data_IF_880201532144
#
_entry.id   IF_880201532144
#
_cell.length_a   1.000
_cell.length_b   1.000
_cell.length_c   1.000
_cell.angle_alpha   90.00
_cell.angle_beta   90.00
_cell.angle_gamma   90.00
#
_symmetry.space_group_name_H-M   'P 1'
#
loop_
_entity.id
_entity.type
_entity.pdbx_description
1 polymer ?
#
# COMPACT_ATOMS: atom_id res chain seq x y z
N UNK A 1 41.18 -5.27 46.11
CA UNK A 1 42.07 -5.03 44.59
C UNK A 1 41.01 -3.66 43.97
N UNK A 2 41.57 -2.84 44.05
CA UNK A 2 40.76 -1.11 43.33
C UNK A 2 40.91 -1.40 41.46
N UNK A 3 39.79 -1.62 41.03
CA UNK A 3 40.07 -1.97 39.47
C UNK A 3 39.49 -0.16 39.40
N UNK A 4 40.74 0.17 38.70
CA UNK A 4 40.32 1.66 38.03
C UNK A 4 39.40 1.62 36.45
N UNK A 5 38.43 1.59 36.21
CA UNK A 5 37.54 1.82 35.09
C UNK A 5 37.92 3.31 34.48
N UNK A 6 38.87 2.93 33.44
CA UNK A 6 39.01 4.11 32.72
C UNK A 6 38.27 3.95 31.52
N UNK A 7 37.11 4.35 31.27
CA UNK A 7 36.13 4.03 30.41
C UNK A 7 36.14 5.47 29.60
N UNK A 8 36.17 4.84 28.06
CA UNK A 8 36.89 5.85 26.28
C UNK A 8 35.83 7.00 26.56
N UNK A 9 35.80 8.15 26.89
CA UNK A 9 35.14 8.96 26.68
C UNK A 9 35.04 9.73 25.12
N UNK A 10 35.62 9.23 24.11
CA UNK A 10 35.60 9.46 22.95
C UNK A 10 34.94 8.96 22.17
N UNK A 11 34.03 7.70 22.81
CA UNK A 11 33.06 7.37 21.81
C UNK A 11 31.55 7.62 22.31
N UNK A 12 31.16 8.34 23.22
CA UNK A 12 30.21 8.89 23.96
C UNK A 12 29.84 10.26 22.73
N UNK A 13 31.10 11.24 22.37
CA UNK A 13 31.41 12.49 21.60
C UNK A 13 30.64 12.34 20.24
N UNK A 14 30.90 11.27 19.80
CA UNK A 14 30.38 10.89 18.17
C UNK A 14 29.17 10.49 18.16
N UNK A 15 28.59 9.75 19.07
CA UNK A 15 26.79 9.65 19.05
C UNK A 15 26.07 10.58 19.43
N UNK A 16 26.19 11.51 20.28
CA UNK A 16 25.65 12.81 20.07
C UNK A 16 25.79 13.80 19.16
N UNK A 17 26.45 13.64 18.50
CA UNK A 17 26.84 14.49 17.37
C UNK A 17 25.82 14.46 16.23
N UNK A 18 25.78 13.10 15.32
CA UNK A 18 24.81 12.22 14.52
C UNK A 18 23.21 12.99 15.51
N UNK A 19 23.12 12.43 16.59
CA UNK A 19 21.19 12.58 16.94
C UNK A 19 21.40 14.20 16.57
N UNK A 20 22.16 15.18 17.22
CA UNK A 20 21.69 16.67 17.09
C UNK A 20 21.78 16.94 15.52
N UNK A 21 21.88 16.21 14.71
CA UNK A 21 21.89 16.94 13.16
C UNK A 21 20.22 15.80 12.56
N UNK A 22 20.05 14.85 13.30
CA UNK A 22 18.63 13.90 12.37
C UNK A 22 17.68 15.26 13.09
N UNK A 23 18.14 15.61 14.77
CA UNK A 23 16.38 16.40 15.47
C UNK A 23 16.61 17.65 14.47
N UNK A 24 17.70 18.57 13.80
CA UNK A 24 17.31 19.45 13.18
C UNK A 24 16.56 19.29 11.69
N UNK A 25 17.45 18.56 11.25
CA UNK A 25 16.20 17.73 10.03
C UNK A 25 14.97 17.86 9.58
N UNK A 26 14.52 16.96 10.85
CA UNK A 26 12.76 17.01 11.46
C UNK A 26 12.38 18.00 11.87
N UNK A 27 12.99 18.97 12.52
CA UNK A 27 12.49 20.18 13.20
C UNK A 27 12.44 21.03 11.41
N UNK A 28 13.48 21.16 10.47
CA UNK A 28 13.26 22.02 9.18
C UNK A 28 12.58 21.78 8.66
N UNK A 29 11.60 20.73 8.86
CA UNK A 29 10.43 20.22 7.65
C UNK A 29 9.05 20.49 8.12
N UNK A 30 8.45 20.70 9.41
CA UNK A 30 7.36 21.24 9.87
C UNK A 30 7.59 23.12 9.67
N UNK A 31 8.09 23.66 8.78
CA UNK A 31 8.12 24.94 8.68
C UNK A 31 7.39 25.33 7.15
N UNK A 32 6.18 24.48 6.95
CA UNK A 32 5.47 25.35 5.82
C UNK A 32 4.26 25.84 5.92
N UNK A 33 4.61 27.04 5.59
CA UNK A 33 3.33 28.27 6.44
C UNK A 33 2.32 27.78 5.49
N UNK A 34 1.33 28.13 5.75
CA UNK A 34 -0.07 27.88 5.61
C UNK A 34 -0.26 29.10 4.33
N UNK A 35 -0.44 28.79 3.24
CA UNK A 35 -0.98 29.70 2.37
C UNK A 35 -2.48 30.35 2.66
N UNK A 36 -2.92 31.07 3.00
CA UNK A 36 -4.22 31.20 3.24
C UNK A 36 -4.72 31.64 2.08
N UNK A 37 -5.31 31.00 0.99
CA UNK A 37 -5.66 31.69 -0.39
C UNK A 37 -7.18 32.62 0.32
N UNK A 38 -7.45 33.89 0.26
CA UNK A 38 -8.04 34.63 1.22
C UNK A 38 -9.40 34.58 -0.17
N UNK A 39 -10.38 33.69 0.14
CA UNK A 39 -11.69 34.16 -0.38
C UNK A 39 -11.81 35.09 -0.60
N UNK A 40 -12.38 35.46 -1.72
CA UNK A 40 -13.15 37.26 -2.47
C UNK A 40 -13.70 36.83 -3.02
N UNK A 41 -15.81 36.48 -2.70
CA UNK A 41 -16.91 36.53 -3.11
C UNK A 41 -16.78 38.08 -3.65
N UNK A 42 -16.92 38.42 -4.26
CA UNK A 42 -17.77 39.37 -5.16
C UNK A 42 -19.15 39.10 -6.67
N UNK A 43 -19.94 38.89 -6.17
CA UNK A 43 -21.17 38.95 -7.17
C UNK A 43 -20.62 39.43 -8.82
N UNK A 44 -20.94 39.38 -9.96
CA UNK A 44 -22.05 39.60 -10.56
C UNK A 44 -22.86 39.00 -12.03
N UNK A 45 -23.76 38.75 -12.24
CA UNK A 45 -24.91 38.02 -13.16
C UNK A 45 -24.29 38.65 -14.95
N UNK A 46 -24.09 37.98 -15.63
CA UNK A 46 -24.43 38.09 -17.18
C UNK A 46 -24.61 37.19 -18.27
N UNK A 47 -25.50 36.71 -17.75
CA UNK A 47 -25.77 35.26 -19.21
C UNK A 47 -25.73 36.26 -20.32
N UNK A 48 -24.56 35.83 -21.33
CA UNK A 48 -24.13 35.91 -23.02
C UNK A 48 -23.62 34.62 -23.58
N UNK A 49 -24.60 34.09 -24.24
CA UNK A 49 -24.21 33.41 -24.97
C UNK A 49 -22.77 33.62 -26.11
N UNK A 50 -22.08 33.20 -25.78
CA UNK A 50 -21.18 33.04 -27.26
C UNK A 50 -20.30 31.38 -27.34
N UNK A 51 -20.27 30.30 -28.31
CA UNK A 51 -19.79 29.14 -28.69
C UNK A 51 -18.29 29.70 -28.83
N UNK A 52 -17.35 28.62 -28.86
CA UNK A 52 -15.84 27.63 -28.73
C UNK A 52 -15.08 28.67 -28.80
N UNK A 53 -13.69 27.83 -29.24
CA UNK A 53 -13.43 26.75 -28.74
C UNK A 53 -12.09 26.42 -27.78
N UNK A 54 -11.68 25.29 -26.88
CA UNK A 54 -10.61 25.07 -26.41
C UNK A 54 -10.06 25.12 -27.21
N UNK A 55 -8.24 26.11 -27.25
CA UNK A 55 -7.58 25.33 -27.91
C UNK A 55 -6.49 26.49 -27.52
N UNK A 56 -5.72 26.02 -26.34
CA UNK A 56 -4.00 26.46 -25.81
C UNK A 56 -3.88 26.20 -24.45
N UNK A 57 -3.43 24.98 -24.88
CA UNK A 57 -2.66 24.18 -23.40
C UNK A 57 -1.66 23.07 -23.94
N UNK A 58 -1.03 23.38 -25.19
CA UNK A 58 0.28 22.55 -25.38
C UNK A 58 1.69 23.20 -25.65
N UNK A 59 1.86 24.21 -25.29
CA UNK A 59 3.37 24.96 -25.70
C UNK A 59 4.28 25.24 -24.89
N UNK A 60 4.31 24.52 -23.43
CA UNK A 60 4.55 25.04 -22.33
C UNK A 60 5.90 23.76 -21.99
N UNK A 61 5.72 22.76 -22.82
CA UNK A 61 6.75 21.21 -22.48
C UNK A 61 7.83 21.35 -23.24
N UNK A 62 7.86 22.11 -23.99
CA UNK A 62 8.97 22.23 -25.26
C UNK A 62 10.61 23.02 -25.19
N UNK A 63 11.02 23.26 -23.69
CA UNK A 63 11.52 24.39 -23.25
C UNK A 63 12.34 23.36 -21.93
N UNK A 64 12.98 22.21 -21.65
CA UNK A 64 13.70 21.57 -21.11
C UNK A 64 14.53 20.82 -21.67
N UNK A 65 14.55 19.75 -23.20
CA UNK A 65 14.96 19.24 -23.94
C UNK A 65 16.51 19.96 -24.60
N UNK A 66 17.27 20.74 -23.76
CA UNK A 66 18.51 21.31 -24.53
C UNK A 66 19.56 21.62 -23.35
N UNK A 67 20.22 20.44 -22.96
CA UNK A 67 21.73 20.25 -21.61
C UNK A 67 21.79 19.31 -21.37
N UNK A 68 21.73 18.02 -22.20
CA UNK A 68 22.35 16.99 -21.88
C UNK A 68 23.35 15.64 -22.76
N UNK A 69 23.73 16.92 -23.65
CA UNK A 69 24.49 16.34 -24.79
C UNK A 69 26.20 17.06 -23.92
N UNK A 70 26.58 15.93 -23.68
CA UNK A 70 28.63 15.95 -23.21
C UNK A 70 28.60 15.33 -21.81
N UNK A 71 29.48 14.02 -22.46
CA UNK A 71 29.93 13.15 -21.34
C UNK A 71 29.42 12.08 -21.24
N UNK A 72 29.48 11.08 -22.71
CA UNK A 72 29.56 9.69 -22.45
C UNK A 72 30.38 9.34 -23.48
N UNK A 73 32.01 9.89 -23.64
CA UNK A 73 32.71 8.69 -24.59
C UNK A 73 33.98 8.01 -23.83
N UNK A 74 34.43 7.02 -23.74
CA UNK A 74 35.44 6.39 -23.66
C UNK A 74 35.26 5.00 -22.26
N UNK A 75 34.81 3.85 -22.98
CA UNK A 75 34.66 3.05 -22.49
C UNK A 75 35.15 2.07 -23.92
N UNK A 76 36.48 1.50 -24.47
CA UNK A 76 37.06 0.77 -24.86
C UNK A 76 37.01 -0.76 -24.57
N UNK A 77 37.08 -1.59 -25.05
CA UNK A 77 37.66 -2.83 -25.17
C UNK A 77 37.36 -4.17 -24.29
N UNK A 78 36.22 -4.61 -23.74
CA UNK A 78 36.79 -5.93 -23.06
C UNK A 78 35.32 -7.38 -24.31
N UNK A 79 36.69 -7.90 -24.73
CA UNK A 79 36.76 -9.07 -25.82
C UNK A 79 36.57 -10.18 -24.61
N UNK A 80 35.10 -10.72 -24.86
CA UNK A 80 35.28 -12.16 -23.86
C UNK A 80 34.92 -13.07 -24.94
N UNK A 81 35.43 -14.03 -24.75
CA UNK A 81 35.34 -15.23 -26.12
C UNK A 81 34.17 -16.30 -25.18
N UNK A 82 33.88 -16.81 -26.30
CA UNK A 82 32.39 -17.48 -26.11
C UNK A 82 33.37 -19.42 -25.68
N UNK A 83 32.40 -19.85 -24.78
CA UNK A 83 33.00 -21.15 -24.41
C UNK A 83 32.20 -21.73 -23.09
N UNK A 84 31.33 -22.21 -23.51
CA UNK A 84 31.00 -23.37 -22.96
C UNK A 84 29.38 -24.10 -23.27
N UNK A 85 29.73 -25.55 -23.19
CA UNK A 85 29.04 -26.85 -23.82
C UNK A 85 27.75 -26.75 -23.64
N UNK A 86 27.17 -27.03 -24.80
CA UNK A 86 25.25 -27.53 -24.76
C UNK A 86 25.34 -29.03 -23.86
N UNK A 87 24.68 -29.02 -23.12
CA UNK A 87 24.09 -30.45 -22.50
C UNK A 87 22.42 -30.42 -22.89
N UNK A 88 22.21 -31.26 -24.13
CA UNK A 88 20.95 -31.66 -24.42
C UNK A 88 20.41 -32.53 -23.18
N UNK A 89 19.40 -32.40 -22.46
CA UNK A 89 18.62 -33.09 -22.33
C UNK A 89 17.61 -33.50 -22.27
N UNK A 90 17.29 -34.61 -23.36
CA UNK A 90 16.30 -35.61 -24.03
C UNK A 90 15.33 -36.03 -23.09
N UNK A 91 14.20 -35.26 -22.43
CA UNK A 91 13.02 -35.70 -22.18
C UNK A 91 12.14 -36.53 -22.23
N UNK A 92 11.79 -37.81 -22.52
CA UNK A 92 10.99 -38.96 -23.06
C UNK A 92 9.52 -38.37 -22.15
N UNK A 93 8.58 -37.71 -22.75
CA UNK A 93 7.58 -37.91 -23.30
C UNK A 93 6.29 -39.45 -22.34
N UNK A 94 5.27 -39.06 -22.16
CA UNK A 94 4.26 -40.08 -22.13
C UNK A 94 3.94 -41.33 -21.07
N UNK A 95 3.16 -40.41 -19.92
CA UNK A 95 2.69 -41.46 -18.83
C UNK A 95 1.15 -41.24 -18.71
N UNK A 96 0.29 -41.26 -19.30
CA UNK A 96 -1.23 -40.88 -19.56
C UNK A 96 -1.99 -42.29 -19.12
N UNK A 97 -2.87 -42.14 -17.52
CA UNK A 97 -3.34 -43.10 -17.26
C UNK A 97 -4.54 -41.89 -16.08
N UNK A 98 -5.28 -42.22 -16.84
CA UNK A 98 -7.13 -42.35 -15.63
C UNK A 98 -7.18 -43.06 -15.24
N UNK A 99 -8.42 -43.75 -14.89
CA UNK A 99 -9.38 -43.36 -14.47
C UNK A 99 -10.18 -42.97 -13.12
N UNK A 100 -11.28 -42.33 -14.02
CA UNK A 100 -12.66 -42.46 -12.93
C UNK A 100 -12.95 -42.95 -11.55
N UNK A 101 -13.67 -42.28 -11.27
CA UNK A 101 -14.54 -42.40 -9.47
C UNK A 101 -14.92 -40.68 -8.72
N UNK A 102 -15.91 -40.53 -9.60
CA UNK A 102 -17.79 -41.32 -9.13
C UNK A 102 -17.71 -41.28 -7.79
N UNK A 103 -17.75 -40.62 -6.72
CA UNK A 103 -18.98 -40.79 -5.89
C UNK A 103 -20.22 -39.37 -5.68
N UNK A 104 -20.85 -40.07 -5.66
CA UNK A 104 -22.02 -39.89 -5.28
C UNK A 104 -22.31 -39.58 -3.66
N UNK A 105 -23.27 -38.94 -3.04
CA UNK A 105 -24.15 -38.91 -2.30
C UNK A 105 -23.41 -37.96 -0.90
N UNK A 106 -24.37 -37.49 0.32
CA UNK A 106 -25.59 -37.71 0.23
C UNK A 106 -25.98 -36.29 0.97
N UNK A 107 -26.93 -35.75 0.45
CA UNK A 107 -28.09 -35.09 1.80
C UNK A 107 -28.49 -35.35 2.83
N UNK A 108 -28.28 -34.53 4.13
CA UNK A 108 -28.73 -34.70 5.44
C UNK A 108 -29.36 -33.64 6.30
N UNK A 109 -30.62 -33.64 6.09
CA UNK A 109 -31.34 -32.71 6.62
C UNK A 109 -31.45 -32.54 8.12
N UNK A 110 -31.22 -31.83 8.78
CA UNK A 110 -32.09 -31.51 9.96
C UNK A 110 -32.07 -32.29 11.34
N UNK A 111 -31.59 -31.83 12.57
CA UNK A 111 -32.70 -31.22 13.38
C UNK A 111 -31.97 -30.16 14.74
N UNK A 112 -32.36 -29.11 14.95
CA UNK A 112 -32.76 -28.79 16.50
C UNK A 112 -33.89 -29.45 16.62
N UNK A 113 -33.92 -29.88 18.26
CA UNK A 113 -33.58 -29.20 19.65
C UNK A 113 -33.37 -29.56 20.96
N UNK A 114 -32.43 -28.39 21.90
CA UNK A 114 -33.80 -28.41 23.19
C UNK A 114 -33.35 -27.59 24.27
N UNK A 115 -33.49 -26.76 24.44
CA UNK A 115 -33.29 -26.21 26.06
C UNK A 115 -33.02 -27.59 27.41
N UNK A 116 -31.89 -26.86 28.04
CA UNK A 116 -32.43 -27.10 29.78
C UNK A 116 -31.94 -25.79 30.54
N UNK A 117 -32.77 -25.28 31.38
CA UNK A 117 -32.30 -24.78 32.64
C UNK A 117 -31.87 -25.55 33.73
N UNK A 118 -30.85 -24.90 34.64
CA UNK A 118 -30.73 -25.19 35.32
C UNK A 118 -30.14 -24.43 36.46
N UNK A 119 -30.49 -23.11 37.26
CA UNK A 119 -30.42 -22.40 38.35
C UNK A 119 -29.76 -23.24 39.51
N UNK A 120 -28.57 -22.85 39.58
CA UNK A 120 -27.55 -23.52 41.40
C UNK A 120 -27.35 -21.75 41.90
N UNK A 121 -28.08 -21.34 42.65
CA UNK A 121 -27.28 -20.41 43.80
C UNK A 121 -26.20 -20.87 44.85
N UNK A 122 -25.44 -20.23 45.48
CA UNK A 122 -25.04 -20.34 46.68
C UNK A 122 -23.30 -20.78 46.31
N UNK A 123 -22.23 -20.03 46.63
CA UNK A 123 -22.04 -19.58 47.97
C UNK A 123 -20.61 -18.82 47.65
N UNK A 124 -20.65 -17.46 49.14
CA UNK A 124 -19.98 -16.47 49.56
C UNK A 124 -19.27 -17.33 50.20
N UNK A 125 -18.04 -16.75 49.94
CA UNK A 125 -16.19 -16.86 50.57
C UNK A 125 -15.70 -15.56 50.34
N UNK A 126 -15.15 -15.00 51.55
CA UNK A 126 -14.77 -14.00 52.08
C UNK A 126 -13.39 -14.59 52.16
N UNK A 127 -12.20 -14.36 51.12
CA UNK A 127 -10.78 -14.25 52.01
C UNK A 127 -9.86 -13.14 51.32
N UNK A 128 -9.28 -12.32 51.69
CA UNK A 128 -7.77 -11.91 52.08
C UNK A 128 -7.77 -10.88 50.51
N UNK A 129 -7.52 -9.70 51.07
CA UNK A 129 -6.90 -8.79 50.20
C UNK A 129 -5.31 -8.90 49.77
N UNK A 130 -5.21 -9.29 49.30
CA UNK A 130 -3.74 -8.76 48.17
C UNK A 130 -3.82 -7.72 47.41
N UNK A 131 -2.93 -6.71 47.94
CA UNK A 131 -2.83 -5.67 47.40
C UNK A 131 -1.85 -5.29 46.22
N UNK A 132 -2.42 -6.08 45.36
CA UNK A 132 -2.20 -6.31 43.92
C UNK A 132 -1.86 -4.72 43.45
N UNK A 133 -0.30 -4.41 43.33
CA UNK A 133 0.49 -3.43 42.80
C UNK A 133 0.13 -3.15 41.48
N UNK A 134 -1.27 -2.55 41.24
CA UNK A 134 -1.63 -2.31 39.36
C UNK A 134 -0.27 -1.55 38.81
N UNK A 135 0.42 -2.15 38.29
CA UNK A 135 1.24 -1.41 37.57
C UNK A 135 0.02 -1.01 36.42
N UNK A 136 -0.22 -0.08 36.30
CA UNK A 136 -1.37 0.86 34.98
C UNK A 136 -0.43 0.80 33.63
N UNK A 137 -0.36 -0.39 32.93
CA UNK A 137 -0.23 -0.54 31.60
C UNK A 137 -0.51 0.68 31.38
N UNK A 138 0.24 1.71 30.30
CA UNK A 138 0.06 2.82 29.78
C UNK A 138 -0.42 2.76 28.45
N UNK A 139 -1.59 2.27 28.11
CA UNK A 139 -1.94 1.68 26.74
C UNK A 139 -1.65 3.37 25.87
N UNK A 140 -1.17 2.97 25.05
CA UNK A 140 -1.04 3.97 24.04
C UNK A 140 -2.31 4.20 23.35
N UNK A 141 -2.32 5.25 23.30
CA UNK A 141 -3.59 5.83 22.57
C UNK A 141 -3.45 5.34 21.04
N UNK A 142 -4.35 4.72 20.07
CA UNK A 142 -4.34 4.79 18.52
C UNK A 142 -4.58 5.68 17.99
N UNK A 143 -3.49 6.38 17.28
CA UNK A 143 -3.37 7.57 16.87
C UNK A 143 -4.71 7.47 15.32
N UNK A 144 -5.43 8.80 15.78
CA UNK A 144 -6.60 8.50 14.81
C UNK A 144 -6.29 8.51 12.46
N UNK A 145 -6.49 7.81 12.54
CA UNK A 145 -6.80 8.28 10.91
C UNK A 145 -7.04 9.33 10.27
N UNK A 146 -5.98 10.39 9.68
CA UNK A 146 -6.10 11.07 9.06
C UNK A 146 -6.07 11.22 7.75
N UNK A 147 -7.06 12.69 7.29
CA UNK A 147 -6.70 12.46 5.70
C UNK A 147 -5.61 12.05 5.12
N UNK A 148 -4.15 13.27 5.73
CA UNK A 148 -3.14 12.63 5.36
C UNK A 148 -2.74 11.43 4.86
N UNK A 149 -3.09 10.53 6.21
CA UNK A 149 -3.04 8.78 5.67
C UNK A 149 -3.44 8.30 4.88
N UNK A 150 -5.23 8.97 5.03
CA UNK A 150 -5.39 8.19 3.63
C UNK A 150 -5.05 8.76 2.22
N UNK A 151 -4.40 9.73 2.14
CA UNK A 151 -3.96 9.84 0.62
C UNK A 151 -2.17 9.18 0.82
N UNK A 152 -1.88 9.12 2.17
CA UNK A 152 -0.21 8.65 1.70
C UNK A 152 -0.50 7.27 1.44
N UNK A 153 -1.30 6.42 1.99
CA UNK A 153 -1.96 4.84 1.59
C UNK A 153 -2.42 4.79 0.10
N UNK A 154 -3.10 5.67 -0.30
CA UNK A 154 -3.96 5.58 -1.57
C UNK A 154 -3.10 5.71 -2.54
N UNK A 155 -2.32 6.87 -2.68
CA UNK A 155 -1.30 7.53 -3.65
C UNK A 155 0.09 6.50 -3.22
N UNK A 156 0.39 5.58 -2.25
CA UNK A 156 1.33 5.14 -1.97
C UNK A 156 1.07 3.47 -3.24
N UNK A 157 -0.34 3.36 -2.74
CA UNK A 157 -0.66 1.56 -3.42
C UNK A 157 -0.55 2.00 -5.39
N UNK A 158 -1.02 3.04 -5.37
CA UNK A 158 -1.35 3.12 -7.17
C UNK A 158 0.17 3.32 -7.38
N UNK A 159 0.84 4.55 -6.80
CA UNK A 159 2.06 4.99 -7.40
C UNK A 159 3.28 2.83 -7.28
N UNK A 160 2.99 2.05 -5.96
CA UNK A 160 3.79 0.77 -6.44
C UNK A 160 2.83 0.01 -7.41
N UNK A 161 1.28 -0.10 -7.87
CA UNK A 161 0.74 -0.66 -8.92
C UNK A 161 1.25 -0.14 -10.33
N UNK A 162 1.49 1.59 -10.69
CA UNK A 162 2.34 1.75 -12.16
C UNK A 162 3.15 1.52 -12.02
N UNK A 163 3.34 0.69 -12.77
CA UNK A 163 5.00 0.57 -12.64
C UNK A 163 5.87 1.21 -14.26
N UNK A 164 6.97 1.46 -13.93
CA UNK A 164 7.68 1.81 -15.51
C UNK A 164 7.83 0.26 -15.93
N UNK A 165 7.86 1.02 -17.60
CA UNK A 165 7.94 -0.55 -18.43
C UNK A 165 8.94 0.23 -19.51
N UNK A 166 9.04 -1.55 -19.99
CA UNK A 166 9.94 -0.97 -21.78
C UNK A 166 9.19 -0.79 -22.52
N UNK A 167 9.47 -0.97 -23.97
CA UNK A 167 8.75 -1.18 -25.18
C UNK A 167 7.58 -2.24 -25.40
N UNK A 168 8.47 -3.50 -24.81
CA UNK A 168 7.90 -4.85 -24.27
C UNK A 168 6.79 -5.26 -23.07
N UNK A 169 6.44 -3.80 -22.72
CA UNK A 169 5.52 -4.04 -21.33
C UNK A 169 6.56 -4.98 -20.35
N UNK A 170 7.61 -5.24 -20.42
CA UNK A 170 8.36 -5.65 -19.00
C UNK A 170 8.63 -4.77 -18.12
N UNK A 171 8.11 -4.97 -16.47
CA UNK A 171 8.67 -4.11 -15.20
C UNK A 171 9.91 -3.88 -15.92
N UNK A 172 10.45 -2.61 -15.10
CA UNK A 172 11.36 -2.45 -14.76
C UNK A 172 11.94 -2.68 -13.72
N UNK A 173 11.42 -2.54 -12.36
CA UNK A 173 11.83 -2.18 -11.19
C UNK A 173 11.76 -3.76 -10.52
N UNK A 174 11.12 -4.80 -11.12
CA UNK A 174 10.60 -5.74 -10.04
C UNK A 174 11.03 -7.38 -11.38
N UNK A 175 11.01 -8.01 -11.23
CA UNK A 175 11.43 -9.60 -11.84
C UNK A 175 10.32 -10.33 -11.87
N UNK A 176 9.40 -10.91 -10.52
CA UNK A 176 8.71 -11.66 -10.57
C UNK A 176 7.41 -11.16 -9.48
N UNK A 177 6.37 -11.80 -9.67
CA UNK A 177 5.05 -11.21 -8.80
C UNK A 177 5.55 -11.15 -7.41
N UNK A 178 5.95 -12.06 -6.67
CA UNK A 178 6.10 -12.08 -5.43
C UNK A 178 7.25 -10.80 -4.83
N UNK A 179 8.09 -10.41 -5.88
CA UNK A 179 8.85 -8.96 -5.36
C UNK A 179 7.98 -8.41 -5.60
N UNK A 180 7.23 -7.98 -6.35
CA UNK A 180 5.44 -6.76 -6.32
C UNK A 180 4.93 -6.64 -5.22
N UNK A 181 4.74 -7.77 -4.94
CA UNK A 181 3.39 -8.20 -3.59
C UNK A 181 4.89 -7.63 -2.39
N UNK A 182 5.53 -8.04 -2.12
CA UNK A 182 6.71 -7.71 -1.14
C UNK A 182 6.79 -6.48 -0.87
N UNK A 183 6.59 -5.50 -2.02
CA UNK A 183 6.71 -4.18 -2.23
C UNK A 183 5.42 -3.65 -1.75
N UNK A 184 4.25 -4.08 -1.83
CA UNK A 184 3.08 -3.64 -1.12
C UNK A 184 2.61 -4.06 0.41
N UNK A 185 3.48 -4.87 1.12
CA UNK A 185 3.18 -5.61 1.98
C UNK A 185 3.91 -5.06 3.30
N UNK A 186 4.43 -3.93 2.95
CA UNK A 186 4.87 -3.06 4.42
C UNK A 186 3.37 -2.12 4.85
N UNK A 187 2.22 -1.58 3.93
CA UNK A 187 1.59 -0.80 3.99
C UNK A 187 -0.02 -1.47 3.65
N UNK A 188 -0.01 -2.79 2.83
CA UNK A 188 -1.43 -3.36 2.50
C UNK A 188 -1.47 -5.18 3.01
N UNK A 189 -1.94 -5.03 3.06
CA UNK A 189 -2.64 -6.52 3.07
C UNK A 189 -2.11 -7.31 2.05
N UNK A 190 -1.31 -8.44 1.64
CA UNK A 190 -1.21 -9.59 0.64
C UNK A 190 -2.32 -9.74 -0.36
N UNK A 191 -2.92 -10.58 1.01
CA UNK A 191 -4.39 -11.21 0.25
C UNK A 191 -5.00 -9.80 -0.19
N UNK A 192 -5.83 -8.28 -0.29
CA UNK A 192 -6.35 -7.76 -0.53
C UNK A 192 -4.97 -7.27 -1.91
N UNK A 193 -3.95 -6.68 -1.87
CA UNK A 193 -3.26 -6.33 -3.12
C UNK A 193 -3.58 -7.84 -4.39
N UNK A 194 -3.57 -8.78 -4.48
CA UNK A 194 -3.16 -10.39 -5.08
C UNK A 194 -4.13 -9.93 -6.04
N UNK A 195 -5.53 -9.75 -5.90
CA UNK A 195 -6.44 -9.49 -6.92
C UNK A 195 -5.99 -8.84 -7.70
N UNK A 196 -5.70 -7.17 -7.81
CA UNK A 196 -4.96 -6.45 -9.00
C UNK A 196 -3.35 -6.83 -9.57
N UNK A 197 -2.75 -7.33 -8.39
CA UNK A 197 -1.45 -7.89 -9.20
C UNK A 197 -1.61 -9.01 -10.12
N UNK A 198 -2.72 -9.94 -9.58
CA UNK A 198 -3.01 -10.80 -10.79
C UNK A 198 -3.56 -10.55 -11.81
N UNK A 199 -4.60 -9.87 -11.94
CA UNK A 199 -5.07 -9.04 -13.28
C UNK A 199 -4.09 -8.38 -13.83
N UNK A 200 -3.24 -7.34 -13.44
CA UNK A 200 -2.28 -6.39 -14.28
C UNK A 200 -1.14 -7.11 -14.99
N UNK A 201 -0.43 -7.97 -14.03
CA UNK A 201 0.63 -8.41 -14.08
C UNK A 201 0.63 -9.96 -14.47
N UNK A 202 1.82 -10.71 -15.29
CA UNK A 202 2.21 -11.76 -15.23
C UNK A 202 3.40 -12.17 -15.13
N UNK A 203 3.99 -13.36 -15.02
CA UNK A 203 5.09 -13.61 -14.89
C UNK A 203 5.89 -14.66 -16.61
N UNK A 204 6.78 -14.01 -16.81
CA UNK A 204 7.57 -15.40 -18.16
C UNK A 204 9.01 -15.34 -17.38
N UNK A 205 9.48 -16.13 -18.25
CA UNK A 205 10.72 -17.10 -17.87
C UNK A 205 12.02 -15.60 -17.46
N UNK A 206 11.59 -14.56 -18.50
CA UNK A 206 12.85 -13.44 -18.45
C UNK A 206 12.64 -12.06 -17.56
N UNK A 207 11.04 -12.22 -17.06
CA UNK A 207 10.59 -11.02 -16.00
C UNK A 207 9.15 -10.99 -16.19
N UNK A 208 8.35 -9.78 -15.55
CA UNK A 208 7.57 -9.62 -14.92
C UNK A 208 7.17 -8.80 -16.28
N UNK A 209 5.70 -8.83 -16.16
CA UNK A 209 5.13 -7.90 -17.69
C UNK A 209 3.83 -7.56 -17.38
N UNK A 210 3.79 -6.59 -17.81
CA UNK A 210 1.99 -5.69 -17.58
C UNK A 210 1.34 -6.27 -19.13
N UNK A 211 -0.43 -6.33 -18.29
CA UNK A 211 -1.11 -6.53 -19.19
C UNK A 211 -1.40 -5.13 -19.60
N UNK A 212 -1.48 -4.79 -21.08
CA UNK A 212 -1.73 -3.19 -21.03
C UNK A 212 -3.75 -2.87 -21.12
N UNK A 213 -3.61 -2.30 -19.89
CA UNK A 213 -5.43 -2.26 -19.34
C UNK A 213 -5.35 -1.07 -18.63
N UNK A 214 -7.02 -0.75 -18.66
CA UNK A 214 -7.04 0.62 -17.69
C UNK A 214 -6.83 0.38 -16.51
N UNK A 215 -6.07 1.64 -15.37
CA UNK A 215 -5.95 1.00 -14.15
C UNK A 215 -7.69 1.20 -13.46
N UNK A 216 -7.38 0.62 -12.41
CA UNK A 216 -8.37 0.45 -11.12
C UNK A 216 -9.40 1.50 -10.94
N UNK A 217 -10.18 1.92 -10.87
CA UNK A 217 -11.44 3.28 -10.70
C UNK A 217 -11.11 3.16 -9.41
N UNK A 218 -10.26 4.68 -8.78
CA UNK A 218 -9.69 4.83 -7.77
C UNK A 218 -10.29 5.73 -6.52
N UNK A 219 -9.38 6.01 -5.56
CA UNK A 219 -9.53 6.95 -4.44
C UNK A 219 -9.32 8.65 -5.27
N UNK A 220 -10.15 9.46 -5.43
CA UNK A 220 -9.81 10.76 -5.73
C UNK A 220 -9.20 11.81 -5.14
N UNK A 221 -8.34 12.02 -4.30
CA UNK A 221 -8.08 13.39 -3.18
C UNK A 221 -8.64 14.49 -3.19
N UNK A 222 -9.12 14.78 -4.71
CA UNK A 222 -9.84 16.12 -4.98
C UNK A 222 -11.24 15.73 -3.94
N UNK A 223 -11.75 14.40 -3.93
CA UNK A 223 -13.09 14.32 -3.80
C UNK A 223 -13.61 13.91 -2.47
N UNK A 224 -14.92 14.63 -1.91
CA UNK A 224 -14.88 14.38 -0.41
C UNK A 224 -15.33 13.30 -0.40
N UNK A 225 -15.64 12.40 1.18
CA UNK A 225 -15.56 10.86 0.90
C UNK A 225 -15.88 10.96 2.79
N UNK A 226 -17.08 9.84 2.69
CA UNK A 226 -17.37 9.45 4.06
C UNK A 226 -16.44 8.54 4.98
N UNK A 227 -16.55 9.08 6.38
CA UNK A 227 -15.35 8.20 7.28
C UNK A 227 -16.51 7.22 8.51
N UNK A 228 -16.35 6.16 8.27
CA UNK A 228 -16.65 5.22 9.09
C UNK A 228 -16.16 4.36 10.29
N UNK A 229 -16.02 4.89 11.79
CA UNK A 229 -15.13 3.70 12.57
C UNK A 229 -15.97 2.37 12.99
N UNK A 230 -15.42 1.74 12.13
CA UNK A 230 -16.04 -0.12 12.79
C UNK A 230 -14.89 -0.43 14.25
N UNK A 231 -14.08 -0.37 14.68
CA UNK A 231 -13.59 -0.18 16.20
C UNK A 231 -12.31 0.16 16.45
N UNK A 232 -11.70 0.64 17.67
CA UNK A 232 -11.36 1.66 17.99
C UNK A 232 -9.95 1.17 17.20
N UNK A 233 -9.15 0.24 16.28
CA UNK A 233 -8.19 -0.11 15.07
C UNK A 233 -8.35 0.03 14.00
N UNK A 234 -10.59 -0.05 13.38
CA UNK A 234 -10.57 -0.11 11.89
C UNK A 234 -11.43 0.88 11.72
N UNK A 235 -11.31 1.45 10.39
CA UNK A 235 -11.64 2.96 9.74
C UNK A 235 -11.95 2.19 8.49
N UNK A 236 -13.58 2.49 7.70
CA UNK A 236 -14.14 2.47 6.61
C UNK A 236 -13.79 3.74 6.02
N UNK A 237 -13.55 4.03 4.75
CA UNK A 237 -14.03 5.23 4.33
C UNK A 237 -14.40 4.77 2.61
N UNK A 238 -16.23 5.68 2.22
CA UNK A 238 -16.64 5.06 1.48
C UNK A 238 -16.44 6.28 0.15
N UNK A 239 -15.96 6.15 -0.85
CA UNK A 239 -16.00 7.34 -1.46
C UNK A 239 -16.90 7.67 -3.07
N UNK A 240 -17.59 7.93 -3.56
CA UNK A 240 -18.41 8.24 -4.93
C UNK A 240 -17.68 9.34 -5.60
N UNK A 241 -17.29 8.15 -6.97
CA UNK A 241 -16.54 9.21 -8.28
C UNK A 241 -17.64 9.04 -8.99
N UNK A 242 -17.13 9.56 -10.10
CA UNK A 242 -17.54 9.50 -11.75
C UNK A 242 -16.71 10.04 -12.32
N UNK A 243 -16.10 9.18 -13.64
CA UNK A 243 -15.29 9.20 -14.38
C UNK A 243 -16.05 9.16 -15.74
N UNK A 244 -15.39 9.67 -17.21
CA UNK A 244 -15.77 8.86 -18.53
C UNK A 244 -15.12 7.96 -18.69
N UNK A 245 -14.54 7.04 -18.25
CA UNK A 245 -13.78 5.98 -18.05
C UNK A 245 -14.77 4.73 -17.79
N UNK A 246 -15.53 4.77 -16.19
CA UNK A 246 -15.63 4.07 -15.26
C UNK A 246 -17.31 4.23 -14.96
N UNK A 247 -18.19 5.66 -15.25
CA UNK A 247 -19.19 5.66 -14.86
C UNK A 247 -19.09 6.23 -13.75
N UNK A 248 -20.54 6.17 -12.70
CA UNK A 248 -20.38 6.13 -11.59
C UNK A 248 -20.01 5.06 -11.13
N UNK A 249 -18.88 5.07 -9.61
CA UNK A 249 -18.30 3.84 -8.99
C UNK A 249 -18.62 4.52 -7.80
N UNK A 250 -18.54 3.67 -6.85
CA UNK A 250 -18.17 3.62 -5.26
C UNK A 250 -16.56 2.88 -4.93
N UNK A 251 -15.99 3.23 -3.82
CA UNK A 251 -14.48 2.68 -3.81
C UNK A 251 -14.75 2.83 -2.02
N UNK A 252 -14.85 1.47 -1.54
CA UNK A 252 -14.77 1.61 -0.06
C UNK A 252 -13.16 1.04 0.11
N UNK A 253 -12.61 1.60 1.34
CA UNK A 253 -11.57 1.18 1.50
C UNK A 253 -11.03 0.99 2.97
N UNK A 254 -11.02 -0.31 3.56
CA UNK A 254 -10.95 -0.52 5.14
C UNK A 254 -8.96 -0.12 5.20
N UNK A 255 -9.13 0.08 6.58
CA UNK A 255 -8.16 0.86 6.94
C UNK A 255 -7.55 -0.11 8.49
N UNK A 256 -6.75 -0.88 9.16
CA UNK A 256 -6.56 -1.20 10.15
C UNK A 256 -5.09 -0.33 10.71
N UNK A 257 -5.36 -0.23 11.88
CA UNK A 257 -4.12 -0.23 12.60
C UNK A 257 -3.35 -1.13 13.51
N UNK A 258 -2.13 -1.24 12.90
CA UNK A 258 -1.57 -2.74 13.78
C UNK A 258 -0.47 -2.45 14.87
N UNK A 259 -0.87 -1.11 15.45
CA UNK A 259 0.14 -1.12 16.38
C UNK A 259 1.00 -0.25 16.59
N UNK A 260 1.60 -0.04 15.17
CA UNK A 260 2.78 0.72 14.72
C UNK A 260 2.25 1.69 13.40
N UNK A 261 1.62 1.05 12.90
CA UNK A 261 0.68 2.00 11.12
C UNK A 261 -0.43 1.93 10.72
N UNK A 262 -1.15 2.49 10.44
CA UNK A 262 -2.22 2.38 9.41
C UNK A 262 -1.49 1.78 8.27
N UNK A 263 -2.74 0.67 7.81
CA UNK A 263 -2.42 -0.44 6.76
C UNK A 263 -3.83 -0.31 6.01
N UNK A 264 -3.64 -0.56 4.61
CA UNK A 264 -5.16 -1.29 4.01
C UNK A 264 -5.09 -2.43 4.33
N UNK A 265 -6.70 -3.14 4.32
CA UNK A 265 -7.16 -4.64 4.83
C UNK A 265 -8.08 -4.60 3.97
N UNK A 266 -8.75 -3.68 2.97
CA UNK A 266 -9.84 -4.21 2.61
C UNK A 266 -9.63 -2.95 1.59
N UNK A 267 -10.22 -3.39 -0.29
CA UNK A 267 -10.44 -2.45 -1.07
C UNK A 267 -11.98 -3.25 -1.55
N UNK A 268 -13.15 -2.48 -1.77
CA UNK A 268 -14.73 -2.73 -2.36
C UNK A 268 -14.90 -2.05 -3.56
N UNK A 269 -15.34 -2.43 -5.03
CA UNK A 269 -15.96 -1.38 -5.92
C UNK A 269 -17.60 -2.05 -6.35
N UNK A 270 -17.70 -0.87 -6.03
CA UNK A 270 -19.32 -0.98 -6.27
C UNK A 270 -19.60 -0.14 -7.70
N UNK A 271 -20.80 -0.45 -9.14
CA UNK A 271 -20.87 0.38 -10.05
C UNK A 271 -22.02 0.22 -10.33
#
# INVERSE_FOLDING_TARGET
>A
MKHKLKRNSKWMLCVLSVGVILLLLVLSNYNTVPVQAKNHQQLTSTFGSVAKPQQEFSSKIESLETKLDVVNSTIDDVKTEPGESVATIDNENLGVQGPDSVISNEETEQQEPNLTVADEETEKKETASTVEKEETEKQEAIPELTHQNIVELTDRFMNTLVQPIDDNYRVLNYTTIDELMDAFSVFIDRDVVAEYVNFYFHEEADGLYILPTETPPWFEEANDYEVEQVSENKTVINQYNESGLHGNYTVSIEFTFDGTAWRITGINHQY
#
